data_IF_110039340277
#
_entry.id   IF_110039340277
#
_cell.length_a   1.000
_cell.length_b   1.000
_cell.length_c   1.000
_cell.angle_alpha   90.00
_cell.angle_beta   90.00
_cell.angle_gamma   90.00
#
_symmetry.space_group_name_H-M   'P 1'
#
loop_
_entity.id
_entity.type
_entity.pdbx_description
1 polymer ?
#
# COMPACT_ATOMS: atom_id res chain seq x y z
N UNK A 1 -6.98 7.53 -3.66
CA UNK A 1 -6.75 9.22 -4.45
C UNK A 1 -5.71 8.86 -5.19
N UNK A 2 -6.18 9.03 -6.32
CA UNK A 2 -5.52 9.81 -7.73
C UNK A 2 -4.20 10.64 -7.27
N UNK A 3 -3.44 10.84 -7.07
CA UNK A 3 -2.21 11.90 -6.98
C UNK A 3 -2.71 13.16 -8.08
N UNK A 4 -3.14 12.72 -9.29
CA UNK A 4 -3.87 14.07 -9.96
C UNK A 4 -5.09 14.80 -9.47
N UNK A 5 -5.59 13.92 -8.60
CA UNK A 5 -7.27 14.74 -8.18
C UNK A 5 -6.60 15.54 -6.58
N UNK A 6 -5.08 15.57 -6.61
CA UNK A 6 -4.72 16.46 -5.39
C UNK A 6 -3.61 17.81 -5.70
N UNK A 7 -4.38 18.39 -7.05
CA UNK A 7 -3.48 19.25 -7.46
C UNK A 7 -2.11 19.63 -7.48
N UNK A 8 -1.54 18.37 -7.91
CA UNK A 8 0.18 18.27 -8.10
C UNK A 8 0.30 18.59 -9.44
N UNK A 9 -0.60 19.05 -10.49
CA UNK A 9 -0.28 19.36 -11.86
C UNK A 9 -0.41 21.01 -11.89
N UNK A 10 -0.54 21.81 -10.73
CA UNK A 10 -0.61 23.60 -10.97
C UNK A 10 0.87 23.77 -11.41
N UNK A 11 1.81 23.29 -10.96
CA UNK A 11 3.56 23.24 -11.29
C UNK A 11 3.68 22.83 -12.81
N UNK A 12 3.06 22.58 -13.39
CA UNK A 12 3.66 21.70 -14.57
C UNK A 12 3.39 21.97 -16.11
N UNK A 13 3.14 22.87 -16.27
CA UNK A 13 3.06 23.93 -17.45
C UNK A 13 3.74 23.33 -18.70
N UNK A 14 4.56 22.54 -18.23
CA UNK A 14 6.31 22.58 -19.97
C UNK A 14 5.86 20.89 -19.57
N UNK A 15 5.38 19.70 -18.91
CA UNK A 15 5.27 18.94 -18.59
C UNK A 15 4.30 17.72 -19.47
N UNK A 16 4.78 16.85 -20.11
CA UNK A 16 4.11 15.97 -20.91
C UNK A 16 3.01 15.60 -19.96
N UNK A 17 1.54 15.72 -19.78
CA UNK A 17 1.01 14.89 -18.85
C UNK A 17 0.71 13.18 -18.90
N UNK A 18 0.73 12.79 -20.37
CA UNK A 18 0.87 11.62 -20.64
C UNK A 18 2.65 10.52 -19.71
N UNK A 19 3.42 11.47 -20.24
CA UNK A 19 4.24 11.02 -19.59
C UNK A 19 4.77 10.95 -17.90
N UNK A 20 3.85 12.19 -17.51
CA UNK A 20 3.98 12.30 -15.87
C UNK A 20 3.15 11.17 -15.59
N UNK A 21 1.49 10.87 -16.17
CA UNK A 21 0.89 9.86 -16.12
C UNK A 21 1.42 8.33 -15.95
N UNK A 22 2.09 8.09 -17.22
CA UNK A 22 3.26 7.05 -17.14
C UNK A 22 4.14 6.84 -15.84
N UNK A 23 4.93 7.83 -15.74
CA UNK A 23 5.61 7.89 -14.46
C UNK A 23 5.09 7.57 -13.27
N UNK A 24 4.30 8.31 -12.78
CA UNK A 24 3.28 7.86 -11.75
C UNK A 24 2.26 6.51 -11.44
N UNK A 25 2.29 6.12 -12.43
CA UNK A 25 1.56 4.49 -12.45
C UNK A 25 2.75 3.64 -12.00
N UNK A 26 4.21 3.84 -12.93
CA UNK A 26 4.94 3.34 -12.48
C UNK A 26 5.32 2.95 -11.37
N UNK A 27 5.60 4.43 -10.45
CA UNK A 27 5.66 4.58 -9.25
C UNK A 27 4.90 3.53 -8.03
N UNK A 28 3.37 3.51 -8.45
CA UNK A 28 2.17 2.96 -7.73
C UNK A 28 2.74 1.62 -7.94
N UNK A 29 3.02 1.04 -8.81
CA UNK A 29 3.54 -0.39 -9.11
C UNK A 29 4.32 -0.86 -8.45
N UNK A 30 5.00 0.06 -8.42
CA UNK A 30 6.82 -0.63 -7.42
C UNK A 30 6.11 -0.36 -5.92
N UNK A 31 5.00 0.44 -5.80
CA UNK A 31 5.07 0.84 -4.49
C UNK A 31 3.98 -0.68 -3.58
N UNK A 32 2.99 -0.91 -4.79
CA UNK A 32 1.96 -1.91 -4.72
C UNK A 32 2.98 -3.32 -4.54
N UNK A 33 4.12 -3.79 -5.37
CA UNK A 33 4.73 -4.57 -5.65
C UNK A 33 5.82 -5.15 -4.19
N UNK A 34 5.74 -3.77 -3.17
CA UNK A 34 7.19 -3.80 -2.22
C UNK A 34 6.11 -3.69 -1.17
N UNK A 35 5.06 -3.72 -0.75
CA UNK A 35 4.53 -2.98 0.47
C UNK A 35 3.17 -3.41 0.15
N UNK A 36 2.50 -4.13 -0.74
CA UNK A 36 1.27 -5.12 -1.05
C UNK A 36 0.43 -3.66 -0.89
N UNK A 37 -1.05 -4.45 -0.70
CA UNK A 37 -2.37 -3.77 -0.72
C UNK A 37 -2.91 -4.03 0.55
N UNK A 38 -3.92 -3.31 1.00
CA UNK A 38 -4.76 -3.92 1.95
C UNK A 38 -6.27 -4.11 1.21
N UNK A 39 -6.67 -5.50 0.94
CA UNK A 39 -7.70 -6.07 0.53
C UNK A 39 -8.95 -5.63 0.47
N UNK A 40 -8.95 -5.11 2.20
CA UNK A 40 -9.90 -4.37 2.59
C UNK A 40 -10.15 -2.83 2.62
N UNK A 41 -9.44 -2.11 2.22
CA UNK A 41 -9.46 -0.91 1.77
C UNK A 41 -8.98 -0.20 0.61
N UNK A 42 -8.54 -1.29 -0.15
CA UNK A 42 -8.07 -0.67 -1.21
C UNK A 42 -9.13 -0.61 -2.51
N UNK A 43 -8.65 0.32 -3.47
CA UNK A 43 -9.57 1.18 -4.32
C UNK A 43 -9.99 0.29 -5.77
N UNK A 44 -10.56 0.25 -6.38
CA UNK A 44 -10.60 -0.39 -8.01
C UNK A 44 -10.00 0.11 -8.66
N UNK A 45 -9.74 1.19 -8.69
CA UNK A 45 -8.03 1.50 -9.74
C UNK A 45 -6.74 1.17 -8.66
N UNK A 46 -6.82 1.01 -7.89
CA UNK A 46 -5.29 0.73 -7.12
C UNK A 46 -5.06 -0.97 -7.11
N UNK A 47 -5.93 -1.38 -7.02
CA UNK A 47 -6.13 -3.49 -6.99
C UNK A 47 -5.32 -3.38 -8.48
N UNK A 48 -5.81 -2.25 -10.07
CA UNK A 48 -5.66 -2.39 -10.86
C UNK A 48 -4.14 -3.23 -11.10
N UNK A 49 -3.17 -1.98 -10.54
CA UNK A 49 -2.16 -2.59 -10.14
C UNK A 49 -1.59 -3.19 -10.40
N UNK A 50 -1.86 -4.21 -9.42
CA UNK A 50 -1.47 -5.57 -8.93
C UNK A 50 -1.28 -6.60 -9.92
N UNK A 51 -0.44 -7.65 -10.14
CA UNK A 51 -0.17 -8.26 -11.44
C UNK A 51 -1.59 -9.22 -11.04
N UNK A 52 -1.96 -10.12 -12.07
CA UNK A 52 -2.83 -10.94 -11.93
C UNK A 52 -4.72 -10.56 -11.69
N UNK A 53 -4.37 -9.02 -11.48
CA UNK A 53 -5.81 -8.21 -11.57
C UNK A 53 -6.43 -7.95 -12.87
N UNK A 54 -7.49 -7.56 -13.79
CA UNK A 54 -8.11 -7.05 -14.55
C UNK A 54 -8.82 -5.88 -14.27
N UNK A 55 -9.23 -4.39 -14.77
CA UNK A 55 -10.34 -3.91 -14.19
C UNK A 55 -11.38 -4.35 -13.55
N UNK A 56 -11.85 -5.31 -14.56
CA UNK A 56 -13.07 -6.15 -14.25
C UNK A 56 -12.94 -7.08 -12.99
N UNK A 57 -11.87 -7.59 -13.00
CA UNK A 57 -11.35 -8.19 -11.03
C UNK A 57 -11.68 -7.53 -10.06
N UNK A 58 -10.91 -6.14 -10.30
CA UNK A 58 -10.61 -5.46 -9.16
C UNK A 58 -12.26 -4.68 -8.98
N UNK A 59 -12.76 -4.37 -9.85
CA UNK A 59 -14.26 -3.90 -9.76
C UNK A 59 -15.20 -5.09 -9.27
N UNK A 60 -15.38 -6.35 -9.24
CA UNK A 60 -15.72 -7.36 -8.70
C UNK A 60 -15.32 -7.88 -7.21
N UNK A 61 -13.96 -7.43 -6.64
CA UNK A 61 -13.65 -7.64 -5.57
C UNK A 61 -13.97 -6.28 -4.43
N UNK A 62 -14.58 -5.30 -5.38
CA UNK A 62 -14.66 -4.22 -4.78
C UNK A 62 -16.25 -4.54 -3.67
N UNK A 63 -17.05 -4.85 -5.18
CA UNK A 63 -18.12 -5.20 -4.95
C UNK A 63 -19.19 -6.22 -4.25
N UNK A 64 -17.84 -7.27 -4.38
CA UNK A 64 -17.89 -8.55 -3.66
C UNK A 64 -17.80 -8.43 -2.08
N UNK A 65 -16.86 -7.10 -1.35
CA UNK A 65 -16.39 -6.54 -0.31
C UNK A 65 -17.66 -5.87 0.01
N UNK A 66 -18.43 -5.37 -0.99
CA UNK A 66 -19.44 -4.51 -0.45
C UNK A 66 -21.06 -5.29 -0.03
N UNK A 67 -20.78 -6.51 -0.53
CA UNK A 67 -21.77 -7.32 -0.55
C UNK A 67 -22.04 -8.10 0.51
N UNK A 68 -20.74 -8.94 1.05
CA UNK A 68 -20.19 -9.78 1.60
C UNK A 68 -19.45 -9.40 2.80
N UNK A 69 -19.33 -7.61 3.09
CA UNK A 69 -18.72 -7.55 4.12
C UNK A 69 -16.95 -7.61 3.97
N UNK A 70 -16.23 -7.81 4.46
CA UNK A 70 -14.50 -7.89 5.08
C UNK A 70 -14.10 -9.09 4.47
N UNK A 71 -12.97 -9.06 3.95
CA UNK A 71 -12.03 -10.49 3.66
C UNK A 71 -11.56 -10.58 5.21
N UNK A 72 -11.64 -11.66 5.49
CA UNK A 72 -10.97 -12.15 6.78
C UNK A 72 -9.67 -13.65 6.39
N UNK A 73 -9.97 -14.05 5.15
CA UNK A 73 -8.58 -14.83 4.75
C UNK A 73 -8.53 -14.57 2.97
N UNK A 74 -7.30 -14.95 2.53
CA UNK A 74 -7.31 -14.75 1.22
C UNK A 74 -7.93 -15.89 0.17
N UNK A 75 -8.02 -16.58 0.62
CA UNK A 75 -8.77 -18.08 -0.15
C UNK A 75 -10.45 -17.79 -0.22
N UNK A 76 -11.00 -16.19 0.36
CA UNK A 76 -12.07 -15.68 -0.31
C UNK A 76 -12.42 -15.12 -1.41
N UNK A 77 -11.03 -15.07 -2.06
CA UNK A 77 -10.61 -14.32 -3.14
C UNK A 77 -11.18 -15.66 -4.49
N UNK A 78 -11.06 -16.60 -4.11
CA UNK A 78 -11.21 -17.45 -5.29
C UNK A 78 -13.19 -17.72 -5.51
N UNK A 79 -14.01 -17.13 -4.46
CA UNK A 79 -15.16 -16.55 -4.57
C UNK A 79 -15.21 -15.78 -5.51
N UNK A 80 -14.75 -14.54 -5.55
CA UNK A 80 -14.92 -13.30 -6.61
C UNK A 80 -15.25 -13.69 -8.08
N UNK A 81 -16.38 -13.31 -8.84
CA UNK A 81 -16.38 -13.56 -9.77
C UNK A 81 -14.78 -13.53 -10.68
N UNK A 82 -14.92 -13.87 -11.91
CA UNK A 82 -13.64 -14.16 -12.84
C UNK A 82 -12.25 -13.80 -12.33
N UNK A 83 -12.23 -14.27 -10.92
CA UNK A 83 -10.83 -14.50 -10.17
C UNK A 83 -10.62 -15.86 -10.35
N UNK A 84 -9.86 -16.58 -11.66
CA UNK A 84 -9.75 -17.74 -11.33
C UNK A 84 -8.54 -17.97 -10.92
N UNK A 85 -8.00 -19.53 -10.40
CA UNK A 85 -6.79 -19.90 -9.71
C UNK A 85 -5.78 -19.47 -9.72
N UNK A 86 -5.18 -19.18 -11.43
CA UNK A 86 -4.34 -18.94 -12.22
C UNK A 86 -3.92 -17.50 -11.80
N UNK A 87 -5.29 -16.17 -11.60
CA UNK A 87 -5.22 -14.95 -11.28
C UNK A 87 -4.71 -15.11 -9.75
N UNK A 88 -5.44 -15.82 -8.91
CA UNK A 88 -5.48 -15.92 -7.27
C UNK A 88 -3.85 -16.21 -6.97
N UNK A 89 -3.05 -16.70 -7.80
CA UNK A 89 -2.06 -17.58 -7.53
C UNK A 89 -1.32 -16.02 -7.74
N UNK A 90 -1.37 -15.11 -8.98
CA UNK A 90 -0.35 -14.13 -9.29
C UNK A 90 -0.67 -13.36 -7.97
N UNK A 91 -1.17 -12.75 -7.38
CA UNK A 91 -2.65 -11.81 -6.55
C UNK A 91 -2.25 -11.99 -5.18
N UNK A 92 -1.73 -13.31 -4.88
CA UNK A 92 -2.45 -13.72 -3.24
C UNK A 92 -1.02 -12.95 -2.61
N UNK A 93 -0.08 -13.12 -3.39
CA UNK A 93 0.89 -12.53 -2.38
C UNK A 93 1.12 -11.16 -2.24
N UNK A 94 0.76 -10.32 -3.07
CA UNK A 94 0.20 -8.91 -3.32
C UNK A 94 -0.82 -8.18 -2.42
N UNK A 95 -1.65 -8.66 -2.29
CA UNK A 95 -2.91 -8.79 -1.26
C UNK A 95 -2.84 -8.66 0.42
N UNK A 96 -3.29 -8.31 0.85
CA UNK A 96 -3.14 -8.22 2.56
C UNK A 96 -3.82 -8.48 2.86
N UNK A 97 -4.42 -8.95 4.15
CA UNK A 97 -5.10 -8.50 5.05
C UNK A 97 -4.72 -8.56 6.60
N UNK A 98 -5.00 -7.04 7.07
CA UNK A 98 -4.19 -7.25 8.29
C UNK A 98 -5.09 -7.70 9.44
N UNK A 99 -6.38 -7.70 9.56
CA UNK A 99 -7.23 -8.05 10.34
C UNK A 99 -8.22 -9.75 10.35
N UNK A 100 -7.18 -10.21 9.47
CA UNK A 100 -7.52 -11.83 8.94
C UNK A 100 -7.24 -12.73 10.30
N UNK A 101 -8.00 -13.96 9.65
CA UNK A 101 -8.12 -14.58 10.85
C UNK A 101 -6.70 -15.51 10.71
N UNK A 102 -6.10 -15.66 9.62
CA UNK A 102 -4.30 -16.06 9.61
C UNK A 102 -3.62 -14.75 9.63
N UNK A 103 -2.97 -14.50 10.65
CA UNK A 103 -1.71 -13.63 10.14
C UNK A 103 -0.60 -13.90 9.17
N UNK A 104 -1.01 -14.96 8.52
CA UNK A 104 -0.03 -15.07 7.78
C UNK A 104 -0.58 -13.97 5.95
N UNK A 105 -1.92 -13.96 6.22
CA UNK A 105 -2.18 -12.89 4.92
C UNK A 105 -2.12 -11.69 5.47
N UNK A 106 -1.33 -11.28 6.50
CA UNK A 106 -1.08 -9.83 6.58
C UNK A 106 0.75 -9.90 6.13
N UNK A 107 1.14 -10.68 5.55
CA UNK A 107 2.70 -10.68 5.17
C UNK A 107 3.06 -11.06 3.47
N UNK A 108 3.89 -11.11 2.67
CA UNK A 108 3.84 -11.15 1.78
C UNK A 108 4.04 -12.53 0.90
N UNK A 109 3.95 -13.54 2.30
CA UNK A 109 3.89 -14.62 2.03
C UNK A 109 2.71 -15.42 1.56
N UNK A 110 3.23 -16.49 0.21
CA UNK A 110 2.06 -16.83 -0.72
C UNK A 110 1.24 -17.63 -0.17
N UNK A 111 0.02 -18.05 -0.20
CA UNK A 111 -0.60 -19.30 0.09
C UNK A 111 -0.20 -20.66 0.40
N UNK A 112 0.59 -21.10 -1.10
CA UNK A 112 1.79 -21.98 -1.27
C UNK A 112 2.25 -22.24 -0.77
N UNK A 113 3.00 -20.99 -0.02
CA UNK A 113 4.26 -21.50 1.00
C UNK A 113 3.80 -21.64 2.83
N UNK A 114 2.03 -21.31 3.02
CA UNK A 114 1.91 -21.48 4.05
C UNK A 114 2.32 -22.73 4.98
N UNK A 115 2.08 -24.27 4.35
CA UNK A 115 2.59 -25.07 4.88
C UNK A 115 4.29 -25.13 5.48
N UNK A 116 4.71 -24.36 4.56
CA UNK A 116 6.18 -24.14 4.92
C UNK A 116 6.77 -23.35 5.97
N UNK A 117 6.11 -22.38 6.18
CA UNK A 117 5.99 -21.33 6.91
C UNK A 117 6.03 -21.69 8.21
N UNK A 118 4.19 -22.50 8.07
CA UNK A 118 3.38 -23.47 9.50
C UNK A 118 4.67 -24.29 9.71
N UNK A 119 5.59 -24.90 9.48
CA UNK A 119 6.86 -26.00 9.72
C UNK A 119 7.63 -25.03 10.30
N UNK A 120 8.00 -23.84 9.84
CA UNK A 120 9.58 -23.30 9.58
C UNK A 120 8.87 -21.91 11.49
N UNK A 121 7.80 -21.95 11.69
CA UNK A 121 7.66 -21.35 13.45
C UNK A 121 7.42 -22.51 13.82
N UNK A 122 7.09 -23.94 13.68
CA UNK A 122 6.79 -25.12 14.67
C UNK A 122 8.52 -25.60 14.86
N UNK A 123 9.27 -25.20 14.12
CA UNK A 123 10.85 -25.29 14.41
C UNK A 123 11.59 -24.61 14.93
N UNK A 124 10.92 -23.05 15.35
CA UNK A 124 11.85 -21.84 15.78
C UNK A 124 10.86 -21.67 17.19
N UNK A 125 9.61 -22.79 17.74
CA UNK A 125 8.83 -22.66 18.56
C UNK A 125 8.15 -21.20 18.95
N UNK A 126 7.98 -20.90 17.67
CA UNK A 126 7.10 -19.36 17.76
C UNK A 126 5.02 -19.64 17.26
N UNK A 127 4.65 -19.44 18.16
CA UNK A 127 3.30 -19.15 18.04
C UNK A 127 2.72 -18.24 16.99
N UNK A 128 1.65 -18.69 16.16
CA UNK A 128 0.92 -17.55 15.53
C UNK A 128 0.58 -16.51 16.32
N UNK A 129 0.34 -15.95 17.37
CA UNK A 129 0.44 -15.27 18.28
C UNK A 129 1.31 -14.37 18.42
N UNK A 130 2.63 -14.77 18.50
CA UNK A 130 4.04 -14.53 18.47
C UNK A 130 4.33 -14.01 17.09
N UNK A 131 3.62 -14.25 16.04
CA UNK A 131 3.70 -13.49 14.57
C UNK A 131 3.10 -12.41 14.54
N UNK A 132 1.61 -12.12 15.06
CA UNK A 132 1.17 -11.37 15.54
C UNK A 132 1.54 -10.14 15.85
N UNK A 133 2.08 -10.72 17.29
CA UNK A 133 2.91 -9.39 18.06
C UNK A 133 3.80 -8.59 17.26
N UNK A 134 4.55 -9.30 16.75
CA UNK A 134 6.03 -9.09 15.46
C UNK A 134 5.27 -8.36 14.83
N UNK A 135 4.47 -8.55 14.14
CA UNK A 135 3.82 -7.67 13.02
C UNK A 135 3.19 -6.13 13.93
N UNK A 136 2.35 -5.77 15.03
CA UNK A 136 2.35 -5.17 15.53
C UNK A 136 3.30 -4.43 16.36
N UNK A 137 4.14 -4.72 16.54
CA UNK A 137 5.66 -4.07 16.82
C UNK A 137 5.91 -3.24 15.52
N UNK A 138 6.12 -4.07 14.13
CA UNK A 138 6.79 -3.60 12.93
C UNK A 138 5.94 -2.52 12.56
N UNK A 139 4.08 -2.68 13.09
CA UNK A 139 3.57 -1.37 11.96
C UNK A 139 3.93 -0.41 13.41
N UNK A 140 4.08 -0.39 14.34
CA UNK A 140 4.02 1.16 15.41
C UNK A 140 5.59 1.56 15.37
N UNK A 141 6.96 0.66 14.77
CA UNK A 141 8.21 1.46 14.49
C UNK A 141 8.08 2.13 13.07
N UNK A 142 7.56 1.72 12.07
CA UNK A 142 7.15 2.05 10.75
C UNK A 142 6.16 3.65 11.06
N UNK A 143 5.50 3.36 11.81
CA UNK A 143 4.60 5.02 11.81
C UNK A 143 5.16 6.09 12.76
N UNK A 144 6.22 5.77 13.78
CA UNK A 144 7.36 6.66 14.81
C UNK A 144 7.95 6.97 14.05
N UNK A 145 8.60 6.30 12.66
CA UNK A 145 9.61 6.83 11.50
C UNK A 145 8.99 7.65 10.65
N UNK A 146 7.75 7.87 10.34
CA UNK A 146 6.80 8.31 9.31
C UNK A 146 7.05 9.92 10.46
N UNK A 147 6.63 9.93 11.42
CA UNK A 147 6.21 11.07 12.30
C UNK A 147 7.22 12.15 12.68
N UNK A 148 8.73 11.65 12.24
CA UNK A 148 10.18 12.36 12.90
C UNK A 148 10.61 13.13 11.37
N UNK A 149 10.05 12.67 10.11
CA UNK A 149 10.29 12.99 9.26
C UNK A 149 9.76 14.05 8.75
N UNK A 150 8.69 14.75 9.53
CA UNK A 150 8.21 15.74 9.10
C UNK A 150 8.92 17.14 9.54
N UNK A 151 9.16 17.16 10.77
CA UNK A 151 9.45 18.31 12.05
C UNK A 151 10.78 18.62 11.13
N UNK A 152 11.26 18.19 10.79
CA UNK A 152 12.97 18.71 10.08
C UNK A 152 13.19 19.28 8.72
N UNK A 153 12.01 19.87 8.34
CA UNK A 153 11.90 20.34 6.88
C UNK A 153 10.95 22.04 6.71
N UNK A 154 10.80 22.20 8.03
CA UNK A 154 10.10 23.64 8.52
C UNK A 154 10.37 24.38 9.09
N UNK A 155 11.83 24.19 9.80
CA UNK A 155 12.47 25.16 10.70
C UNK A 155 13.94 25.91 9.64
N UNK A 156 13.93 25.95 8.81
CA UNK A 156 15.19 26.21 7.92
C UNK A 156 14.40 27.61 6.72
N UNK A 157 13.17 28.09 6.57
CA UNK A 157 12.44 28.93 5.88
C UNK A 157 12.03 30.49 6.53
N UNK A 158 12.94 30.89 7.71
CA UNK A 158 12.23 32.11 8.07
C UNK A 158 13.26 33.12 8.89
N UNK A 159 14.84 33.00 8.14
CA UNK A 159 15.83 33.23 8.50
C UNK A 159 16.35 34.41 7.73
N UNK A 160 15.77 34.61 6.50
CA UNK A 160 16.55 35.34 5.46
C UNK A 160 15.11 36.89 4.87
N UNK A 161 14.54 37.36 5.65
CA UNK A 161 13.60 38.14 5.33
C UNK A 161 13.60 39.15 6.41
N UNK A 162 15.08 39.61 6.96
CA UNK A 162 14.91 41.04 8.06
C UNK A 162 16.35 41.53 7.23
N UNK A 163 16.67 42.67 6.56
CA UNK A 163 17.79 43.28 6.37
C UNK A 163 17.95 44.11 5.54
N UNK A 164 16.59 44.75 4.52
CA UNK A 164 17.24 45.65 3.30
C UNK A 164 16.01 46.64 3.75
N UNK A 165 16.53 47.70 4.57
CA UNK A 165 15.63 49.03 4.23
C UNK A 165 16.17 50.20 5.71
N UNK A 166 17.25 50.26 5.13
CA UNK A 166 17.50 51.42 5.69
C UNK A 166 18.80 51.90 5.32
N UNK A 167 18.91 52.56 4.00
CA UNK A 167 19.85 53.55 3.66
C UNK A 167 19.44 54.46 2.71
N UNK A 168 19.21 55.73 2.50
CA UNK A 168 18.88 56.42 1.19
C UNK A 168 18.13 57.46 1.54
N UNK A 169 18.59 58.69 2.60
CA UNK A 169 18.06 59.93 2.37
C UNK A 169 19.31 60.89 3.41
N UNK A 170 20.10 61.44 2.78
CA UNK A 170 20.36 62.36 2.89
C UNK A 170 21.33 63.28 1.40
#
# INVERSE_FOLDING_TARGET
IDPKSIGVGQYQHDMNQKKLGEALGGVVEDCVNRVGVDLNTASAPLLEYISGISKTVAKNIVEYREANGRFTNRKQLLKVPKLGPKAFEQCAGFLRIADGENPLDATSVHPESYPATMELLKKLELSMEDVRMLQAEAKKGRAAQNTSGVDSKNASGDAARQNVSAKGKA
#
